data_IF_770700413553
#
_entry.id   IF_770700413553
#
_cell.length_a   1.000
_cell.length_b   1.000
_cell.length_c   1.000
_cell.angle_alpha   90.00
_cell.angle_beta   90.00
_cell.angle_gamma   90.00
#
_symmetry.space_group_name_H-M   'P 1'
#
loop_
_entity.id
_entity.type
_entity.pdbx_description
1 polymer ?
#
# COMPACT_ATOMS: atom_id res chain seq x y z
N UNK A 1 21.11 2.72 -3.00
CA UNK A 1 19.74 2.36 -3.65
C UNK A 1 19.26 1.03 -4.61
N UNK A 2 18.53 -0.22 -4.42
CA UNK A 2 17.89 -1.06 -4.96
C UNK A 2 16.54 -1.55 -4.95
N UNK A 3 16.10 -1.12 -6.49
CA UNK A 3 15.09 -1.64 -7.24
C UNK A 3 15.22 -3.06 -8.24
N UNK A 4 14.83 -3.71 -7.81
CA UNK A 4 14.58 -5.30 -8.82
C UNK A 4 13.26 -4.87 -9.62
N UNK A 5 13.39 -5.31 -11.22
CA UNK A 5 12.62 -5.08 -12.17
C UNK A 5 11.90 -6.71 -12.24
N UNK A 6 10.72 -7.17 -12.07
CA UNK A 6 10.09 -8.28 -12.00
C UNK A 6 9.33 -8.08 -13.37
N UNK A 7 9.43 -8.65 -14.70
CA UNK A 7 8.37 -8.58 -15.85
C UNK A 7 7.43 -9.45 -16.09
N UNK A 8 6.31 -9.34 -15.91
CA UNK A 8 5.25 -10.28 -16.60
C UNK A 8 4.83 -10.51 -17.49
N UNK A 9 4.37 -11.61 -18.36
CA UNK A 9 3.02 -11.84 -19.64
C UNK A 9 2.41 -11.08 -19.65
N UNK A 10 1.54 -11.44 -18.28
CA UNK A 10 0.72 -10.65 -18.25
C UNK A 10 -0.24 -10.15 -16.74
N UNK A 11 -1.45 -9.54 -16.99
CA UNK A 11 -1.93 -8.98 -15.30
C UNK A 11 -2.19 -10.80 -14.48
N UNK A 12 -2.26 -11.61 -15.16
CA UNK A 12 -2.95 -13.32 -14.43
C UNK A 12 -1.25 -13.78 -13.60
N UNK A 13 -0.29 -13.52 -14.52
CA UNK A 13 1.43 -13.75 -14.47
C UNK A 13 1.53 -13.10 -13.20
N UNK A 14 1.20 -12.08 -13.17
CA UNK A 14 1.57 -10.83 -12.22
C UNK A 14 0.94 -11.29 -11.13
N UNK A 15 -0.13 -11.23 -10.84
CA UNK A 15 -1.04 -11.43 -9.75
C UNK A 15 -0.92 -13.19 -9.24
N UNK A 16 -0.14 -13.77 -9.75
CA UNK A 16 0.14 -15.20 -9.35
C UNK A 16 1.51 -14.98 -8.80
N UNK A 17 2.39 -14.23 -9.28
CA UNK A 17 4.03 -13.86 -8.85
C UNK A 17 3.73 -13.13 -7.19
N UNK A 18 2.69 -12.31 -7.39
CA UNK A 18 2.53 -11.60 -6.42
C UNK A 18 2.09 -12.25 -4.83
N UNK A 19 1.06 -12.83 -5.35
CA UNK A 19 0.39 -14.11 -3.98
C UNK A 19 1.48 -14.45 -3.66
N UNK A 20 2.61 -15.76 -4.29
CA UNK A 20 3.60 -16.28 -3.93
C UNK A 20 4.29 -15.67 -3.22
N UNK A 21 4.63 -14.01 -3.84
CA UNK A 21 5.75 -13.51 -2.61
C UNK A 21 5.13 -13.25 -2.00
N UNK A 22 3.51 -12.69 -1.62
CA UNK A 22 3.23 -11.98 -0.03
C UNK A 22 2.73 -13.89 0.80
N UNK A 23 2.41 -14.70 0.28
CA UNK A 23 2.38 -16.06 0.89
C UNK A 23 4.11 -16.09 1.66
N UNK A 24 5.17 -16.57 0.54
CA UNK A 24 6.18 -17.01 1.30
C UNK A 24 6.80 -15.62 2.42
N UNK A 25 6.52 -14.78 2.97
CA UNK A 25 6.73 -13.49 3.54
C UNK A 25 6.00 -13.48 4.38
N UNK A 26 4.62 -14.32 4.49
CA UNK A 26 3.77 -14.47 5.53
C UNK A 26 4.19 -15.94 6.02
N UNK A 27 4.63 -16.92 5.68
CA UNK A 27 5.25 -18.38 6.17
C UNK A 27 6.24 -17.72 6.59
N UNK A 28 7.09 -16.91 6.08
CA UNK A 28 8.67 -16.47 6.67
C UNK A 28 8.48 -16.06 7.93
N UNK A 29 7.25 -15.03 8.11
CA UNK A 29 7.10 -14.09 9.28
C UNK A 29 6.63 -15.23 9.98
N UNK A 30 5.78 -15.73 9.99
CA UNK A 30 4.89 -16.54 11.11
C UNK A 30 5.78 -17.42 11.90
N UNK A 31 6.92 -18.15 10.88
CA UNK A 31 8.10 -19.14 11.09
C UNK A 31 8.92 -18.04 12.22
N UNK A 32 9.65 -16.89 12.04
CA UNK A 32 10.56 -16.18 12.68
C UNK A 32 10.04 -15.69 14.26
N UNK A 33 8.56 -14.80 13.62
CA UNK A 33 8.26 -14.11 14.59
C UNK A 33 6.77 -14.76 15.11
N UNK A 34 6.44 -15.22 15.18
CA UNK A 34 5.08 -15.78 15.18
C UNK A 34 4.04 -15.11 14.69
N UNK A 35 4.08 -13.75 14.26
CA UNK A 35 3.08 -13.19 13.44
C UNK A 35 3.28 -12.47 12.10
N UNK A 36 2.82 -12.11 11.23
CA UNK A 36 2.67 -11.10 10.15
C UNK A 36 1.85 -10.15 10.11
N UNK A 37 2.42 -8.80 9.73
CA UNK A 37 1.80 -7.28 9.60
C UNK A 37 1.91 -6.97 7.88
N UNK A 38 0.63 -6.91 7.50
CA UNK A 38 1.12 -6.29 5.84
C UNK A 38 -0.01 -4.93 5.85
N UNK A 39 0.63 -4.02 5.02
CA UNK A 39 0.30 -3.30 4.49
C UNK A 39 -0.02 -3.04 2.46
N UNK A 40 -1.61 -3.21 2.23
CA UNK A 40 -1.95 -3.66 1.27
C UNK A 40 -2.56 -2.62 0.43
N UNK A 41 -2.08 -2.45 -0.82
CA UNK A 41 -2.34 -1.23 -2.12
C UNK A 41 -4.04 -1.45 -2.31
N UNK A 42 -5.02 -1.03 -2.09
CA UNK A 42 -6.05 -0.84 -2.97
C UNK A 42 -6.31 -1.38 -3.95
N UNK A 43 -7.24 -0.95 -5.30
CA UNK A 43 -7.40 -1.18 -6.18
C UNK A 43 -7.28 -2.16 -6.90
N UNK A 44 -7.74 -2.00 -8.24
CA UNK A 44 -8.28 -4.03 -9.28
C UNK A 44 -6.87 -4.60 -9.19
N UNK A 45 -5.45 -4.18 -9.25
CA UNK A 45 -4.48 -4.94 -10.48
C UNK A 45 -4.26 -5.86 -8.45
N UNK A 46 -3.72 -5.27 -7.37
CA UNK A 46 -3.66 -6.11 -6.44
C UNK A 46 -4.45 -7.48 -6.09
N UNK A 47 -5.65 -7.13 -6.32
CA UNK A 47 -6.97 -8.48 -5.71
C UNK A 47 -6.66 -9.40 -6.28
N UNK A 48 -6.68 -9.90 -7.68
CA UNK A 48 -6.82 -11.26 -8.11
C UNK A 48 -5.36 -12.09 -6.88
N UNK A 49 -4.00 -11.45 -6.99
CA UNK A 49 -3.25 -11.76 -5.83
C UNK A 49 -3.70 -12.17 -4.37
N UNK A 50 -4.59 -11.45 -3.60
CA UNK A 50 -5.45 -11.18 -2.57
C UNK A 50 -6.24 -12.48 -2.75
N UNK A 51 -6.96 -12.96 -3.40
CA UNK A 51 -7.98 -14.03 -3.61
C UNK A 51 -7.18 -15.16 -3.54
N UNK A 52 -5.97 -15.45 -4.37
CA UNK A 52 -5.42 -16.74 -4.24
C UNK A 52 -4.55 -16.50 -3.12
N UNK A 53 -4.07 -15.43 -2.21
CA UNK A 53 -3.13 -15.76 -1.02
C UNK A 53 -4.16 -16.22 0.04
N UNK A 54 -5.58 -15.57 0.06
CA UNK A 54 -6.52 -15.43 1.21
C UNK A 54 -7.05 -17.19 0.42
N UNK A 55 -6.64 -18.09 -0.14
CA UNK A 55 -6.72 -19.25 -0.29
C UNK A 55 -5.65 -19.82 0.08
N UNK A 56 -4.55 -19.67 0.38
CA UNK A 56 -3.10 -20.03 0.86
C UNK A 56 -3.55 -20.56 2.31
N UNK A 57 -2.99 -21.81 2.93
CA UNK A 57 -2.92 -22.46 4.08
C UNK A 57 -2.10 -21.96 4.99
N UNK A 58 -2.39 -20.72 5.57
CA UNK A 58 -1.67 -20.10 6.79
C UNK A 58 -2.37 -20.12 7.88
N UNK A 59 -1.75 -19.74 9.25
CA UNK A 59 -2.67 -19.37 9.84
C UNK A 59 -2.86 -17.74 10.63
N UNK A 60 -4.11 -17.84 9.73
CA UNK A 60 -4.59 -16.34 9.26
C UNK A 60 -4.90 -15.99 10.71
N UNK A 61 -5.11 -16.37 12.12
CA UNK A 61 -5.63 -15.92 13.60
C UNK A 61 -4.10 -14.78 14.21
N UNK A 62 -2.94 -15.16 13.32
CA UNK A 62 -2.05 -14.24 13.37
C UNK A 62 -0.80 -13.59 12.64
N UNK A 63 -2.06 -12.81 11.28
CA UNK A 63 -1.77 -12.03 10.32
C UNK A 63 -2.62 -11.39 10.56
N UNK A 64 -2.09 -9.94 10.72
CA UNK A 64 -2.83 -8.40 10.34
C UNK A 64 -2.60 -7.86 8.99
N UNK A 65 -3.64 -7.12 8.51
CA UNK A 65 -2.96 -6.49 7.15
C UNK A 65 -4.31 -5.16 7.88
N UNK A 66 -3.76 -3.59 6.79
CA UNK A 66 -4.35 -2.60 6.18
C UNK A 66 -4.23 -2.35 5.47
N UNK A 67 -5.07 -1.21 4.83
CA UNK A 67 -4.40 -0.63 3.62
C UNK A 67 -3.64 0.09 3.62
N UNK A 68 -2.88 0.34 2.75
CA UNK A 68 -1.76 1.33 2.24
C UNK A 68 -1.82 2.86 2.63
N UNK A 69 -3.77 3.17 1.86
CA UNK A 69 -4.21 4.42 2.03
C UNK A 69 -5.61 3.86 2.00
N UNK A 70 -6.66 5.17 2.58
CA UNK A 70 -7.88 4.67 2.76
C UNK A 70 -8.57 6.03 2.24
N UNK A 71 -9.67 6.03 1.74
CA UNK A 71 -10.88 6.85 1.47
C UNK A 71 -11.63 7.20 2.41
N UNK A 72 -11.71 8.94 2.69
CA UNK A 72 -12.37 9.37 3.88
C UNK A 72 -13.67 9.08 3.47
N UNK A 73 -14.91 7.78 3.49
CA UNK A 73 -15.99 7.40 2.96
C UNK A 73 -16.51 5.99 4.10
N UNK A 74 -18.13 6.37 4.47
CA UNK A 74 -18.52 5.19 5.11
C UNK A 74 -17.83 3.91 4.41
N UNK A 75 -17.09 2.54 5.40
CA UNK A 75 -16.80 1.31 4.97
C UNK A 75 -17.68 0.78 4.24
N UNK A 76 -18.80 0.81 4.32
CA UNK A 76 -19.86 0.21 3.06
C UNK A 76 -19.89 0.92 1.67
N UNK A 77 -19.36 1.76 1.81
CA UNK A 77 -19.53 2.45 0.36
C UNK A 77 -18.33 1.94 -0.45
N UNK A 78 -18.48 2.02 -2.13
CA UNK A 78 -17.71 1.26 -2.97
C UNK A 78 -16.31 1.96 -3.27
N UNK A 79 -15.80 3.04 -2.58
CA UNK A 79 -14.59 3.60 -3.14
C UNK A 79 -13.79 3.38 -1.28
N UNK A 80 -14.47 2.86 -0.75
CA UNK A 80 -13.43 1.90 0.52
C UNK A 80 -12.44 0.68 0.54
N UNK A 81 -11.39 0.67 0.05
CA UNK A 81 -10.52 -0.16 0.26
C UNK A 81 -10.26 -0.94 0.86
N UNK A 82 -10.22 -0.73 2.44
CA UNK A 82 -11.08 -2.10 3.57
C UNK A 82 -11.94 -2.78 3.34
N UNK A 83 -13.36 -2.14 2.58
CA UNK A 83 -14.22 -2.54 1.78
C UNK A 83 -13.75 -4.15 0.58
N UNK A 84 -13.09 -3.33 -0.25
CA UNK A 84 -12.54 -3.97 -0.56
C UNK A 84 -11.51 -5.23 -0.76
N UNK A 85 -10.40 -5.02 0.39
CA UNK A 85 -9.46 -6.10 1.19
C UNK A 85 -10.79 -6.82 1.41
N UNK A 86 -11.59 -7.01 2.45
CA UNK A 86 -12.37 -8.07 2.84
C UNK A 86 -13.26 -8.62 1.96
N UNK A 87 -13.41 -8.20 0.85
CA UNK A 87 -14.32 -8.78 0.00
C UNK A 87 -12.88 -9.85 -0.64
N UNK A 88 -11.82 -9.18 -1.46
CA UNK A 88 -10.70 -10.05 -1.63
C UNK A 88 -10.27 -11.11 -0.85
N UNK A 89 -10.33 -11.01 0.81
CA UNK A 89 -9.91 -11.92 1.96
C UNK A 89 -10.99 -12.73 2.57
N UNK A 90 -11.95 -12.94 1.78
CA UNK A 90 -12.93 -13.84 2.73
C UNK A 90 -12.69 -15.02 3.15
N UNK A 91 -11.77 -15.57 2.02
CA UNK A 91 -11.07 -17.20 2.73
C UNK A 91 -10.00 -17.00 4.09
N UNK A 92 -9.93 -16.01 4.27
CA UNK A 92 -8.70 -15.80 5.00
C UNK A 92 -9.33 -15.66 6.72
N UNK A 93 -9.72 -16.94 6.80
CA UNK A 93 -10.09 -16.97 8.71
C UNK A 93 -9.51 -16.51 9.56
N UNK A 94 -10.13 -15.38 9.99
CA UNK A 94 -8.98 -15.41 11.37
C UNK A 94 -7.78 -14.06 11.34
N UNK A 95 -7.90 -13.71 9.78
CA UNK A 95 -7.25 -12.67 9.61
C UNK A 95 -7.91 -11.20 9.99
N UNK A 96 -6.97 -10.25 11.28
CA UNK A 96 -7.58 -9.47 11.42
C UNK A 96 -7.16 -8.10 10.44
N UNK A 97 -7.97 -7.54 9.82
CA UNK A 97 -7.93 -6.48 9.06
C UNK A 97 -8.72 -4.98 9.78
N UNK A 98 -7.31 -4.32 9.77
CA UNK A 98 -6.96 -2.82 10.43
C UNK A 98 -7.54 -1.80 9.49
N UNK A 99 -8.81 -0.99 10.12
CA UNK A 99 -8.88 -0.01 9.16
C UNK A 99 -7.99 1.27 9.35
N UNK A 100 -7.77 2.07 8.43
CA UNK A 100 -6.85 3.66 8.21
C UNK A 100 -8.39 4.46 9.01
N UNK A 101 -9.73 4.75 8.59
CA UNK A 101 -10.25 5.59 8.82
C UNK A 101 -11.45 5.18 9.77
N UNK A 102 -12.50 5.89 10.11
CA UNK A 102 -13.49 5.68 11.40
C UNK A 102 -14.59 4.82 10.41
N UNK A 103 -16.09 4.59 10.80
CA UNK A 103 -16.41 3.56 10.27
C UNK A 103 -17.63 4.45 9.22
N UNK A 104 -17.75 5.85 9.73
CA UNK A 104 -18.50 6.85 9.12
C UNK A 104 -17.47 7.65 7.86
N UNK A 105 -16.15 7.62 7.52
CA UNK A 105 -15.07 7.91 7.37
C UNK A 105 -14.95 9.55 7.63
N UNK A 106 -14.94 10.03 8.33
CA UNK A 106 -14.80 11.25 9.28
C UNK A 106 -12.81 11.74 9.05
N UNK A 107 -12.83 12.46 8.29
CA UNK A 107 -11.43 12.68 7.80
C UNK A 107 -10.58 12.93 9.41
N UNK A 108 -10.77 14.07 10.12
CA UNK A 108 -10.29 14.32 11.31
C UNK A 108 -10.10 13.43 12.37
N UNK A 109 -11.72 12.55 12.11
CA UNK A 109 -10.82 11.59 13.56
C UNK A 109 -10.50 10.44 12.83
N UNK A 110 -10.72 10.08 11.48
CA UNK A 110 -9.70 9.37 10.82
C UNK A 110 -8.39 9.18 11.17
N UNK A 111 -7.93 10.44 10.68
CA UNK A 111 -6.38 10.83 11.25
C UNK A 111 -6.01 10.04 12.44
N UNK A 112 -6.91 10.96 13.68
CA UNK A 112 -6.18 9.97 14.74
C UNK A 112 -6.47 8.96 14.90
N UNK A 113 -7.21 8.23 15.01
CA UNK A 113 -7.65 6.82 14.51
C UNK A 113 -6.57 6.09 14.41
N UNK A 114 -6.52 6.48 12.94
CA UNK A 114 -4.69 5.62 12.27
C UNK A 114 -4.04 5.64 13.21
N UNK A 115 -3.30 7.29 13.60
CA UNK A 115 -1.98 7.48 14.44
C UNK A 115 -2.45 6.12 15.60
N UNK A 116 -3.41 5.98 16.22
CA UNK A 116 -3.58 5.50 17.22
C UNK A 116 -3.66 3.80 16.77
N UNK A 117 -3.90 3.15 15.84
CA UNK A 117 -4.32 2.08 15.47
C UNK A 117 -2.38 1.56 15.23
N UNK A 118 -1.76 2.52 14.05
CA UNK A 118 -0.39 2.46 13.91
C UNK A 118 0.65 2.27 15.07
N UNK A 119 0.21 3.22 16.45
CA UNK A 119 1.11 2.57 17.76
C UNK A 119 1.06 1.54 18.62
N UNK A 120 -0.48 0.65 17.96
CA UNK A 120 -0.43 -0.78 18.29
C UNK A 120 0.63 -1.92 16.98
N UNK A 121 0.71 -1.29 16.05
CA UNK A 121 1.27 -1.75 15.38
C UNK A 121 2.80 -1.07 14.38
N UNK A 122 3.45 -0.88 15.68
CA UNK A 122 4.76 0.00 15.25
C UNK A 122 6.50 -0.74 14.81
N UNK A 123 5.96 -2.05 14.96
CA UNK A 123 7.22 -2.69 14.03
C UNK A 123 7.15 -2.66 12.89
N UNK A 124 7.84 -3.23 12.50
CA UNK A 124 8.05 -3.26 11.08
C UNK A 124 7.16 -3.32 10.02
N UNK A 125 6.58 -3.67 9.25
CA UNK A 125 5.57 -4.17 7.94
C UNK A 125 6.27 -5.69 7.78
N UNK A 126 6.00 -6.60 7.30
CA UNK A 126 6.74 -7.89 6.81
C UNK A 126 6.47 -7.71 5.01
N UNK A 127 5.39 -7.01 4.85
CA UNK A 127 5.16 -7.04 3.35
C UNK A 127 4.33 -5.49 3.36
N UNK A 128 5.12 -4.39 2.45
CA UNK A 128 4.42 -3.32 1.72
C UNK A 128 3.71 -3.58 0.65
N UNK A 129 2.82 -3.72 -0.04
CA UNK A 129 2.75 -3.71 -1.63
C UNK A 129 1.87 -2.58 -1.81
N UNK A 130 2.38 -1.93 -2.62
CA UNK A 130 2.32 -0.36 -3.41
C UNK A 130 1.63 -0.61 -4.65
N UNK A 131 0.67 0.10 -5.15
CA UNK A 131 0.10 0.47 -6.39
C UNK A 131 0.90 2.32 -6.70
N UNK A 132 0.88 2.70 -8.06
CA UNK A 132 1.13 3.84 -8.67
C UNK A 132 0.24 4.13 -9.79
N UNK A 133 -0.26 5.65 -9.36
CA UNK A 133 -0.97 6.09 -10.56
C UNK A 133 -0.19 6.84 -12.05
N UNK A 134 -1.05 7.00 -12.77
CA UNK A 134 -0.48 7.74 -14.01
C UNK A 134 0.16 9.31 -13.86
N UNK A 135 0.28 9.94 -12.44
CA UNK A 135 0.79 11.08 -12.06
C UNK A 135 1.62 11.24 -11.06
N UNK A 136 2.23 9.24 -10.78
CA UNK A 136 3.19 9.08 -9.99
C UNK A 136 2.85 8.50 -8.77
N UNK A 137 1.75 9.11 -8.83
CA UNK A 137 1.45 8.71 -6.66
C UNK A 137 1.37 7.23 -6.29
N UNK A 138 1.87 7.16 -5.37
CA UNK A 138 1.47 5.78 -4.05
C UNK A 138 0.85 6.20 -2.86
N UNK A 139 0.13 4.70 -2.73
CA UNK A 139 -0.53 5.48 -1.86
C UNK A 139 -1.70 6.03 -1.75
N UNK A 140 -1.62 7.44 -0.92
CA UNK A 140 -2.10 8.73 -1.07
C UNK A 140 -1.40 9.81 -0.82
N UNK A 141 -0.19 9.54 -1.71
CA UNK A 141 0.86 10.53 -1.70
C UNK A 141 0.66 11.48 -3.36
N UNK A 142 0.11 12.16 -3.30
CA UNK A 142 -0.42 12.56 -4.60
C UNK A 142 0.73 14.08 -4.87
N UNK A 143 1.07 14.27 -5.83
CA UNK A 143 1.71 15.61 -6.73
C UNK A 143 0.84 16.45 -6.17
N UNK A 144 1.43 17.78 -5.74
CA UNK A 144 0.84 18.99 -5.66
C UNK A 144 -0.29 18.58 -4.25
N UNK A 145 -0.65 17.99 -3.17
CA UNK A 145 -1.08 17.85 -1.70
C UNK A 145 -0.46 18.75 -1.55
N UNK A 146 -1.04 19.78 -0.69
CA UNK A 146 -0.42 20.30 0.08
C UNK A 146 -0.09 19.65 1.81
N UNK A 147 -0.23 18.31 1.99
CA UNK A 147 0.12 17.96 2.82
C UNK A 147 1.39 16.69 2.47
N UNK A 148 1.43 17.00 1.24
CA UNK A 148 2.82 16.18 0.31
C UNK A 148 4.02 16.10 1.37
N UNK A 149 4.28 17.07 1.71
CA UNK A 149 5.65 17.52 2.34
C UNK A 149 6.03 16.75 3.59
N UNK A 150 4.89 17.31 4.21
CA UNK A 150 4.95 16.46 5.83
C UNK A 150 4.63 14.79 5.58
N UNK A 151 3.90 14.17 4.49
CA UNK A 151 3.82 12.98 3.86
C UNK A 151 4.98 12.54 4.13
N UNK A 152 5.92 13.36 3.22
CA UNK A 152 7.08 12.39 2.57
C UNK A 152 8.98 13.05 4.23
N UNK A 153 7.96 13.80 5.04
CA UNK A 153 9.70 13.80 5.67
C UNK A 153 9.42 12.34 6.06
N UNK A 154 10.67 12.10 6.26
CA UNK A 154 11.78 10.35 6.64
C UNK A 154 11.82 10.87 8.33
N UNK A 155 11.45 12.06 9.36
CA UNK A 155 11.49 11.92 10.57
C UNK A 155 10.34 11.62 11.37
N UNK A 156 8.72 11.92 10.25
CA UNK A 156 7.97 11.86 10.97
C UNK A 156 7.59 10.70 11.93
N UNK A 157 7.40 10.50 12.75
CA UNK A 157 6.96 9.39 13.79
C UNK A 157 5.36 9.03 13.80
N UNK A 158 4.38 9.88 13.61
CA UNK A 158 3.52 9.15 13.60
C UNK A 158 2.49 8.70 12.47
N UNK A 159 3.48 8.02 11.48
CA UNK A 159 3.01 6.81 10.51
C UNK A 159 1.47 6.99 9.48
N UNK A 160 0.91 7.97 9.82
CA UNK A 160 -0.02 8.50 8.98
C UNK A 160 -0.61 9.47 9.13
N UNK A 161 -1.24 10.15 7.79
CA UNK A 161 -1.17 11.79 7.65
C UNK A 161 -2.89 11.32 6.69
N UNK A 162 -3.79 12.86 6.73
CA UNK A 162 -4.54 12.69 5.83
C UNK A 162 -4.02 13.96 4.69
N UNK A 163 -4.69 13.46 3.73
CA UNK A 163 -4.18 14.08 2.36
C UNK A 163 -5.48 14.40 1.58
N UNK A 164 -5.60 15.63 1.26
CA UNK A 164 -6.50 16.55 0.90
C UNK A 164 -5.79 16.34 -0.77
N UNK A 165 -6.06 15.51 -1.88
CA UNK A 165 -5.66 15.64 -2.86
C UNK A 165 -6.20 17.14 -3.94
N UNK A 166 -5.31 18.01 -4.49
CA UNK A 166 -6.07 19.09 -5.18
C UNK A 166 -5.37 18.99 -7.00
N UNK A 167 -5.92 18.95 -7.78
CA UNK A 167 -7.07 18.70 -7.83
C UNK A 167 -8.14 16.93 -7.11
N UNK A 168 -8.96 17.23 -6.88
CA UNK A 168 -9.73 15.57 -6.24
C UNK A 168 -9.32 14.88 -7.72
N UNK A 169 -9.36 13.69 -7.31
CA UNK A 169 -8.80 12.52 -8.37
C UNK A 169 -10.68 12.36 -9.10
N UNK A 170 -10.92 12.22 -10.52
CA UNK A 170 -12.43 11.90 -10.73
C UNK A 170 -13.29 11.21 -10.27
N UNK A 171 -12.49 9.56 -10.16
CA UNK A 171 -12.86 8.59 -9.76
C UNK A 171 -12.90 8.43 -8.81
N UNK A 172 -12.56 9.11 -7.52
CA UNK A 172 -12.84 9.05 -6.19
C UNK A 172 -12.66 10.71 -5.70
N UNK A 173 -13.19 11.18 -5.37
CA UNK A 173 -13.30 12.94 -5.14
C UNK A 173 -13.53 12.77 -3.92
N UNK A 174 -12.42 12.25 -2.80
CA UNK A 174 -12.58 12.50 -1.59
C UNK A 174 -11.45 12.22 -0.40
N UNK A 175 -11.08 13.48 0.24
CA UNK A 175 -10.13 13.20 0.75
C UNK A 175 -9.67 11.82 1.99
N UNK A 176 -8.41 11.56 2.15
CA UNK A 176 -7.70 10.48 1.91
C UNK A 176 -6.87 10.36 3.73
N UNK A 177 -6.84 9.32 3.99
CA UNK A 177 -6.05 8.86 5.06
C UNK A 177 -4.91 7.97 4.66
N UNK A 178 -3.69 8.43 4.59
CA UNK A 178 -2.35 7.94 3.75
C UNK A 178 -1.03 7.30 4.67
N UNK A 179 -0.61 6.25 4.98
CA UNK A 179 0.53 6.11 5.41
C UNK A 179 1.42 7.06 4.73
N UNK A 180 2.75 7.49 5.53
CA UNK A 180 3.51 8.22 5.68
C UNK A 180 4.77 7.39 4.71
N UNK A 181 5.87 8.23 4.00
CA UNK A 181 6.69 7.41 3.18
C UNK A 181 7.56 6.88 4.28
N UNK A 182 7.95 7.42 5.51
CA UNK A 182 8.76 6.78 6.54
C UNK A 182 7.63 5.47 7.27
N UNK A 183 6.78 5.51 7.22
CA UNK A 183 6.03 3.93 7.82
C UNK A 183 6.12 3.44 6.42
N UNK A 184 5.63 3.25 5.23
CA UNK A 184 6.06 2.57 4.20
C UNK A 184 7.14 1.86 3.71
N UNK A 185 8.43 2.88 4.07
CA UNK A 185 9.73 2.35 4.45
C UNK A 185 10.17 1.30 5.72
N UNK A 186 9.35 1.19 6.53
CA UNK A 186 9.73 0.67 7.76
C UNK A 186 8.72 -1.22 7.23
N UNK A 187 9.61 -1.37 6.60
CA UNK A 187 9.34 -2.99 6.06
C UNK A 187 10.28 -3.61 5.60
N UNK A 188 10.09 -4.67 5.13
CA UNK A 188 10.61 -6.03 5.26
C UNK A 188 10.76 -6.42 3.81
N UNK A 189 9.73 -6.13 3.42
CA UNK A 189 9.81 -6.76 1.53
C UNK A 189 8.79 -5.39 1.10
N UNK A 190 9.18 -4.31 0.37
CA UNK A 190 8.28 -3.66 -0.48
C UNK A 190 8.58 -3.93 -1.99
N UNK A 191 6.67 -3.57 -2.14
CA UNK A 191 6.53 -4.46 -3.76
C UNK A 191 5.87 -3.14 -4.18
N UNK A 192 6.23 -2.62 -5.39
CA UNK A 192 5.49 -1.86 -6.32
C UNK A 192 4.90 -2.78 -7.50
N UNK A 193 3.42 -3.15 -7.58
CA UNK A 193 2.79 -3.74 -8.51
C UNK A 193 1.97 -2.87 -9.80
N UNK A 194 2.68 -2.97 -11.09
CA UNK A 194 1.90 -1.75 -12.02
C UNK A 194 1.25 -2.95 -13.27
N UNK A 195 0.34 -2.34 -13.64
CA UNK A 195 -0.03 -2.94 -14.88
C UNK A 195 -0.18 -1.39 -16.25
N UNK A 196 -0.02 -1.89 -17.34
CA UNK A 196 -0.60 -0.69 -18.69
C UNK A 196 1.43 -0.05 -18.68
N UNK A 197 1.39 0.52 -19.76
CA UNK A 197 2.41 1.18 -20.43
C UNK A 197 2.73 2.51 -20.19
N UNK A 198 1.64 3.11 -19.76
CA UNK A 198 1.39 4.34 -19.36
C UNK A 198 2.01 4.69 -18.20
N UNK A 199 1.78 3.84 -17.30
CA UNK A 199 2.28 3.35 -15.81
C UNK A 199 3.89 2.89 -15.96
N UNK A 200 4.27 2.24 -16.75
CA UNK A 200 5.64 1.85 -17.11
C UNK A 200 6.20 3.14 -17.42
N UNK A 201 6.24 3.87 -18.37
CA UNK A 201 6.83 5.21 -18.54
C UNK A 201 7.16 6.40 -17.64
N UNK A 202 5.41 6.53 -16.53
CA UNK A 202 6.00 7.49 -15.21
C UNK A 202 7.08 6.38 -14.57
N UNK A 203 6.76 5.36 -14.01
CA UNK A 203 7.65 4.50 -13.28
C UNK A 203 9.35 5.00 -14.18
N UNK A 204 9.51 4.87 -15.35
CA UNK A 204 10.99 5.19 -15.73
C UNK A 204 11.63 6.38 -15.35
N UNK A 205 10.07 7.60 -15.73
CA UNK A 205 10.73 8.62 -14.90
C UNK A 205 11.04 8.75 -13.99
N UNK A 206 10.36 8.29 -12.60
CA UNK A 206 10.51 8.40 -11.53
C UNK A 206 11.46 7.66 -11.22
N UNK A 207 12.13 6.14 -12.01
CA UNK A 207 13.54 6.14 -11.96
C UNK A 207 14.26 6.77 -12.34
N UNK A 208 14.78 7.55 -13.29
CA UNK A 208 15.55 8.36 -13.88
C UNK A 208 15.77 9.50 -12.93
N UNK A 209 14.76 10.13 -12.23
CA UNK A 209 14.86 11.44 -11.26
C UNK A 209 14.44 11.02 -10.36
N UNK A 210 15.21 11.30 -9.57
CA UNK A 210 14.32 11.33 -7.79
C UNK A 210 14.32 12.72 -7.47
N UNK A 211 12.71 12.88 -7.60
CA UNK A 211 11.84 14.42 -7.62
C UNK A 211 10.40 13.40 -7.24
N UNK A 212 10.03 12.97 -5.56
CA UNK A 212 9.81 12.72 -4.62
C UNK A 212 7.71 14.00 -4.89
N UNK A 213 7.98 15.07 -5.33
CA UNK A 213 7.21 16.29 -5.46
C UNK A 213 6.73 15.79 -6.91
N UNK A 214 7.31 16.23 -7.85
CA UNK A 214 6.89 15.45 -8.72
C UNK A 214 6.42 14.42 -9.01
N UNK A 215 7.06 12.89 -8.76
CA UNK A 215 6.21 10.93 -8.69
C UNK A 215 6.73 11.14 -7.27
N UNK A 216 5.57 11.33 -6.52
CA UNK A 216 5.62 10.94 -4.85
C UNK A 216 6.49 9.10 -5.05
N UNK A 217 6.36 8.64 -5.59
CA UNK A 217 6.83 6.81 -5.66
C UNK A 217 8.19 6.81 -5.50
N UNK A 218 8.70 7.96 -5.93
CA UNK A 218 10.11 8.26 -6.16
C UNK A 218 10.96 8.26 -4.76
N UNK A 219 10.29 8.92 -3.67
CA UNK A 219 10.60 8.40 -2.21
C UNK A 219 10.37 7.48 -1.94
N UNK A 220 9.75 6.07 -2.58
CA UNK A 220 10.45 4.94 -1.98
C UNK A 220 11.39 4.12 -2.94
N UNK A 221 11.13 4.22 -4.12
CA UNK A 221 12.11 4.20 -5.13
C UNK A 221 13.80 4.24 -4.89
N UNK A 222 13.99 5.13 -4.18
CA UNK A 222 15.05 6.13 -4.22
C UNK A 222 15.63 5.91 -2.51
N UNK A 223 14.74 5.48 -1.67
CA UNK A 223 15.28 5.31 -0.27
C UNK A 223 16.05 4.76 -0.42
N UNK A 224 17.36 5.68 0.80
CA UNK A 224 18.58 4.73 1.19
C UNK A 224 17.95 3.62 1.97
N UNK A 225 18.84 2.48 1.79
CA UNK A 225 18.73 0.89 2.42
C UNK A 225 17.78 0.36 1.82
N UNK A 226 16.97 0.56 1.29
CA UNK A 226 15.66 -0.42 1.01
C UNK A 226 15.87 -1.19 -0.38
N UNK A 227 15.35 -2.06 -0.63
CA UNK A 227 14.87 -2.86 -1.82
C UNK A 227 13.63 -2.90 -2.34
N UNK A 228 13.32 -2.38 -3.40
CA UNK A 228 11.65 -2.56 -4.09
C UNK A 228 11.57 -3.22 -4.75
N UNK A 229 10.92 -4.44 -4.93
CA UNK A 229 10.78 -5.39 -6.34
C UNK A 229 9.37 -4.41 -6.88
N UNK A 230 10.09 -4.93 -7.95
CA UNK A 230 8.93 -3.44 -9.13
C UNK A 230 8.42 -4.74 -9.80
N UNK A 231 7.02 -4.87 -9.87
CA UNK A 231 6.33 -6.09 -10.47
C UNK A 231 5.67 -4.91 -11.69
N UNK A 232 5.92 -5.53 -13.03
CA UNK A 232 5.25 -4.55 -14.00
C UNK A 232 4.41 -6.23 -15.76
N UNK A 233 3.32 -5.51 -15.59
CA UNK A 233 3.03 -6.37 -17.21
C UNK A 233 2.17 -5.25 -18.05
N UNK A 234 2.19 -5.80 -19.32
CA UNK A 234 1.75 -4.82 -20.13
C UNK A 234 0.36 -4.63 -19.83
#
# INVERSE_FOLDING_TARGET
>A
MAWVQHRHDDAGALADALAATLHRQCERALAERGHALLALAGGRTPFPAYRALAAAELDWSRVAAMPTDERCVPHGHAACNLRGLREAMVTAHGLALEPLTTADGDPDASEAAARMMLARHAGAFDVVLLGMGEDGHTASLFPGAPQLGAALDPTRADGAVRIDPDPLPPEAPFPRISLTASRLLHARCIILAITGQAKRAVLEQALAVADPRRHPVAAILHAPGATVHVHWSP
#
